data_IF_492922204985
#
_entry.id   IF_492922204985
#
_cell.length_a   1.000
_cell.length_b   1.000
_cell.length_c   1.000
_cell.angle_alpha   90.00
_cell.angle_beta   90.00
_cell.angle_gamma   90.00
#
_symmetry.space_group_name_H-M   'P 1'
#
loop_
_entity.id
_entity.type
_entity.pdbx_description
1 polymer ?
#
# COMPACT_ATOMS: atom_id res chain seq x y z
N UNK A 1 -8.60 17.75 -12.23
CA UNK A 1 -8.17 16.66 -11.07
C UNK A 1 -8.77 17.63 -9.45
N UNK A 2 -9.58 16.74 -9.49
CA UNK A 2 -10.05 17.90 -8.15
C UNK A 2 -9.26 17.29 -6.69
N UNK A 3 -8.56 18.00 -6.20
CA UNK A 3 -7.91 17.62 -4.95
C UNK A 3 -8.38 16.65 -4.43
N UNK A 4 -7.95 15.00 -4.05
CA UNK A 4 -8.54 14.08 -2.98
C UNK A 4 -8.23 14.61 -1.84
N UNK A 5 -9.74 14.41 -1.21
CA UNK A 5 -9.16 15.07 0.58
C UNK A 5 -8.12 14.04 1.29
N UNK A 6 -7.01 14.78 2.12
CA UNK A 6 -5.98 14.22 2.49
C UNK A 6 -6.99 13.64 3.94
N UNK A 7 -6.87 11.98 3.76
CA UNK A 7 -7.30 11.19 4.68
C UNK A 7 -6.81 11.73 5.57
N UNK A 8 -7.31 11.94 7.67
CA UNK A 8 -6.17 11.60 8.24
C UNK A 8 -5.60 10.35 8.37
N UNK A 9 -4.48 9.89 9.37
CA UNK A 9 -3.73 8.92 9.62
C UNK A 9 -4.81 7.64 9.85
N UNK A 10 -4.45 6.53 9.67
CA UNK A 10 -5.24 5.52 10.59
C UNK A 10 -4.30 4.55 11.10
N UNK A 11 -4.33 4.77 12.66
CA UNK A 11 -4.21 4.00 13.28
C UNK A 11 -3.40 2.52 12.82
N UNK A 12 -2.13 2.30 13.39
CA UNK A 12 -1.38 0.75 13.08
C UNK A 12 -2.51 -0.23 13.07
N UNK A 13 -3.39 -0.43 14.30
CA UNK A 13 -4.09 -1.67 15.37
C UNK A 13 -5.46 -1.44 14.32
N UNK A 14 -5.99 -0.55 13.55
CA UNK A 14 -7.17 -0.44 12.89
C UNK A 14 -6.91 -1.33 11.66
N UNK A 15 -5.90 -1.11 10.97
CA UNK A 15 -5.48 -1.62 9.64
C UNK A 15 -4.93 -3.22 10.12
N UNK A 16 -4.40 -3.39 11.14
CA UNK A 16 -4.10 -4.74 11.53
C UNK A 16 -6.14 -5.42 12.05
N UNK A 17 -6.61 -5.09 12.47
CA UNK A 17 -7.83 -5.48 12.86
C UNK A 17 -8.74 -5.58 11.33
N UNK A 18 -8.64 -4.84 10.44
CA UNK A 18 -9.41 -5.18 9.51
C UNK A 18 -8.49 -6.28 8.49
N UNK A 19 -7.28 -6.24 8.25
CA UNK A 19 -6.62 -6.79 7.75
C UNK A 19 -7.03 -9.15 8.33
N UNK A 20 -6.69 -8.07 9.71
CA UNK A 20 -7.36 -10.02 10.52
C UNK A 20 -9.06 -10.66 10.27
N UNK A 21 -9.96 -9.48 9.92
CA UNK A 21 -11.46 -9.63 9.22
C UNK A 21 -11.51 -9.99 7.89
N UNK A 22 -10.14 -10.03 7.27
CA UNK A 22 -10.35 -10.41 6.01
C UNK A 22 -10.80 -11.62 5.92
N UNK A 23 -12.01 -12.25 4.68
CA UNK A 23 -11.91 -13.86 4.36
C UNK A 23 -9.95 -14.16 4.30
N UNK A 24 -10.18 -15.45 4.31
CA UNK A 24 -8.95 -16.12 3.37
C UNK A 24 -8.73 -15.68 2.02
N UNK A 25 -9.59 -15.92 1.41
CA UNK A 25 -8.88 -15.42 -0.27
C UNK A 25 -8.62 -14.12 -0.27
N UNK A 26 -9.48 -13.11 0.22
CA UNK A 26 -8.97 -11.39 0.74
C UNK A 26 -7.44 -11.22 1.22
N UNK A 27 -7.53 -12.25 2.04
CA UNK A 27 -6.20 -12.24 2.56
C UNK A 27 -5.10 -12.51 1.90
N UNK A 28 -5.14 -13.52 1.22
CA UNK A 28 -4.57 -14.18 0.39
C UNK A 28 -4.07 -13.48 -1.06
N UNK A 29 -5.16 -12.67 -1.33
CA UNK A 29 -4.87 -11.41 -2.61
C UNK A 29 -3.82 -10.02 -2.03
N UNK A 30 -4.37 -10.08 -1.04
CA UNK A 30 -3.28 -8.71 -0.08
C UNK A 30 -1.73 -9.46 -0.20
N UNK A 31 -1.84 -10.28 0.48
CA UNK A 31 -0.29 -10.90 0.63
C UNK A 31 0.14 -10.76 -0.91
N UNK A 32 -0.33 -11.23 -1.78
CA UNK A 32 0.06 -11.52 -2.91
C UNK A 32 0.30 -10.29 -3.76
N UNK A 33 -0.64 -9.03 -3.50
CA UNK A 33 -0.23 -7.64 -3.81
C UNK A 33 0.84 -6.89 -3.11
N UNK A 34 0.86 -7.29 -2.01
CA UNK A 34 2.30 -6.84 -1.50
C UNK A 34 3.64 -7.53 -1.67
N UNK A 35 3.13 -9.05 -2.31
CA UNK A 35 4.41 -9.62 -2.41
C UNK A 35 5.29 -8.92 -3.85
N UNK A 36 4.25 -8.56 -4.79
CA UNK A 36 4.49 -8.01 -6.39
C UNK A 36 5.31 -6.78 -6.17
N UNK A 37 4.58 -6.28 -5.42
CA UNK A 37 5.27 -4.28 -4.89
C UNK A 37 6.53 -4.63 -4.44
N UNK A 38 7.13 -5.70 -3.50
CA UNK A 38 8.20 -5.75 -2.85
C UNK A 38 9.04 -6.41 -4.25
N UNK A 39 8.85 -6.93 -5.20
CA UNK A 39 9.69 -7.04 -6.42
C UNK A 39 9.69 -5.94 -7.02
N UNK A 40 9.46 -5.21 -6.91
CA UNK A 40 9.58 -4.06 -8.09
C UNK A 40 11.06 -3.18 -7.90
N UNK A 41 11.41 -2.35 -8.55
CA UNK A 41 12.54 -1.07 -8.15
C UNK A 41 11.58 -0.09 -7.32
N UNK A 42 12.16 -0.03 -5.86
CA UNK A 42 11.90 0.79 -5.07
C UNK A 42 13.13 1.97 -4.70
N UNK A 43 12.72 3.81 -5.22
CA UNK A 43 13.72 4.74 -4.96
C UNK A 43 13.23 5.13 -3.55
N UNK A 44 14.48 5.29 -2.09
CA UNK A 44 13.91 5.80 -1.21
C UNK A 44 15.03 7.05 -0.99
N UNK A 45 14.23 8.26 -0.91
CA UNK A 45 14.80 9.42 -0.41
C UNK A 45 14.11 9.98 0.94
N UNK A 46 15.39 9.74 1.80
CA UNK A 46 14.83 10.12 3.53
C UNK A 46 14.11 9.01 3.71
N UNK A 47 12.60 9.34 4.35
CA UNK A 47 11.69 8.34 4.92
C UNK A 47 10.64 8.26 4.01
N UNK A 48 10.92 8.39 2.72
CA UNK A 48 10.36 8.06 2.24
C UNK A 48 10.41 6.99 0.94
N UNK A 49 9.44 6.07 0.57
CA UNK A 49 9.45 5.38 -0.71
C UNK A 49 8.76 4.83 -2.16
N UNK A 50 9.02 5.21 -2.84
CA UNK A 50 8.34 5.11 -4.27
C UNK A 50 8.75 3.87 -4.85
N UNK A 51 7.74 3.28 -5.03
CA UNK A 51 7.75 2.04 -5.98
C UNK A 51 6.43 2.53 -7.35
N UNK A 52 7.37 2.25 -8.27
CA UNK A 52 6.81 2.78 -10.01
C UNK A 52 5.84 0.87 -9.81
N UNK A 53 4.47 1.15 -9.85
CA UNK A 53 3.39 0.19 -10.30
C UNK A 53 3.16 0.13 -11.55
N UNK A 54 3.46 1.41 -12.42
CA UNK A 54 3.46 0.97 -14.01
C UNK A 54 4.43 2.41 -14.64
N UNK A 55 3.96 2.64 -15.57
CA UNK A 55 4.62 3.97 -16.63
C UNK A 55 4.29 5.37 -15.92
N UNK A 56 3.29 4.93 -14.96
CA UNK A 56 2.72 6.86 -15.04
C UNK A 56 2.41 6.77 -13.81
N UNK A 57 2.75 5.13 -12.85
CA UNK A 57 1.55 5.47 -11.44
C UNK A 57 2.72 4.85 -10.72
N UNK A 58 3.05 5.95 -9.26
CA UNK A 58 3.80 5.30 -8.23
C UNK A 58 2.69 5.33 -7.01
N UNK A 59 3.11 4.19 -6.08
CA UNK A 59 2.85 4.50 -4.97
C UNK A 59 4.37 5.17 -3.88
N UNK A 60 3.84 5.64 -2.88
CA UNK A 60 4.28 6.48 -1.90
C UNK A 60 4.27 6.31 -1.04
N UNK A 61 5.33 5.47 -0.02
CA UNK A 61 4.69 5.58 1.44
C UNK A 61 5.46 5.96 2.39
#
# INVERSE_FOLDING_TARGET
MSPQPQLPPVAPSVTAELVEALSPRLRKRLDAGVAKLLARPAVRAGDTVRIAVDDETDVVL
#
